data_IF_928344629966
#
_entry.id   IF_928344629966
#
_cell.length_a   1.000
_cell.length_b   1.000
_cell.length_c   1.000
_cell.angle_alpha   90.00
_cell.angle_beta   90.00
_cell.angle_gamma   90.00
#
_symmetry.space_group_name_H-M   'P 1'
#
loop_
_entity.id
_entity.type
_entity.pdbx_description
1 polymer ?
#
# COMPACT_ATOMS: atom_id res chain seq x y z
N UNK A 1 18.46 -9.61 -10.53
CA UNK A 1 17.56 -8.80 -10.40
C UNK A 1 16.95 -8.94 -9.60
N UNK A 2 16.07 -8.86 -8.67
CA UNK A 2 15.09 -9.69 -8.18
C UNK A 2 13.83 -8.41 -8.21
N UNK A 3 12.66 -8.74 -9.46
CA UNK A 3 11.15 -8.38 -9.13
C UNK A 3 10.70 -8.52 -8.30
N UNK A 4 10.37 -7.13 -7.60
CA UNK A 4 9.50 -6.77 -6.90
C UNK A 4 7.71 -6.39 -6.42
N UNK A 5 7.34 -6.46 -7.86
CA UNK A 5 5.93 -6.28 -8.22
C UNK A 5 5.35 -7.58 -7.97
N UNK A 6 3.72 -6.82 -7.37
CA UNK A 6 3.11 -8.03 -7.08
C UNK A 6 1.71 -7.65 -8.31
N UNK A 7 0.45 -8.70 -7.74
CA UNK A 7 -0.79 -8.75 -9.28
C UNK A 7 -1.40 -7.47 -8.86
N UNK A 8 -1.78 -7.31 -7.25
CA UNK A 8 -2.92 -6.48 -7.42
C UNK A 8 -2.54 -5.56 -5.60
N UNK A 9 -2.88 -4.85 -5.54
CA UNK A 9 -3.33 -4.42 -4.06
C UNK A 9 -3.86 -5.54 -3.14
N UNK A 10 -4.28 -5.99 -3.20
CA UNK A 10 -4.84 -7.27 -1.91
C UNK A 10 -3.58 -7.55 -1.47
N UNK A 11 -2.93 -8.24 -3.00
CA UNK A 11 -1.94 -9.30 -2.32
C UNK A 11 -0.57 -8.65 -1.50
N UNK A 12 -0.36 -6.73 -2.15
CA UNK A 12 0.51 -6.24 -1.62
C UNK A 12 0.40 -5.80 -0.18
N UNK A 13 -1.08 -5.90 0.49
CA UNK A 13 -1.37 -5.66 1.94
C UNK A 13 -1.54 -6.83 2.47
N UNK A 14 -1.38 -7.99 1.99
CA UNK A 14 -1.72 -9.23 2.67
C UNK A 14 -1.08 -9.86 3.82
N UNK A 15 0.10 -8.57 4.00
CA UNK A 15 0.99 -9.06 5.51
C UNK A 15 0.56 -8.02 6.65
N UNK A 16 -0.17 -6.88 6.38
CA UNK A 16 -0.29 -5.82 7.23
C UNK A 16 -1.76 -6.34 8.06
N UNK A 17 -1.18 -6.86 9.47
CA UNK A 17 -2.10 -6.83 10.58
C UNK A 17 -2.96 -5.69 10.84
N UNK A 18 -4.37 -6.65 11.85
CA UNK A 18 -5.02 -5.90 12.16
C UNK A 18 -4.37 -4.75 13.10
N UNK A 19 -4.42 -3.27 13.75
CA UNK A 19 -4.30 -2.66 14.38
C UNK A 19 -2.72 -2.26 14.18
N UNK A 20 -1.73 -2.46 12.73
CA UNK A 20 -1.03 -1.72 12.65
C UNK A 20 -0.84 -0.20 12.53
N UNK A 21 -0.04 0.30 12.95
CA UNK A 21 0.08 1.81 12.54
C UNK A 21 0.95 1.88 11.28
N UNK A 22 0.24 2.71 10.14
CA UNK A 22 0.79 3.06 8.76
C UNK A 22 1.06 4.41 8.80
N UNK A 23 2.39 4.76 8.02
CA UNK A 23 2.68 6.10 7.61
C UNK A 23 2.25 6.10 5.87
N UNK A 24 1.62 7.40 5.85
CA UNK A 24 0.86 7.48 4.60
C UNK A 24 1.46 8.95 3.54
N UNK A 25 2.06 8.24 2.80
CA UNK A 25 2.13 9.75 1.34
C UNK A 25 1.28 10.07 1.34
N UNK A 26 1.41 11.29 0.50
CA UNK A 26 0.47 12.39 -0.31
C UNK A 26 0.05 13.50 0.18
N UNK A 27 -0.68 14.65 -0.33
CA UNK A 27 -1.31 15.65 0.06
C UNK A 27 -2.37 15.98 -0.18
N UNK A 28 -3.56 16.32 0.53
CA UNK A 28 -4.95 16.23 0.08
C UNK A 28 -5.35 14.87 -0.91
N UNK A 29 -5.40 15.13 -1.76
CA UNK A 29 -6.27 13.97 -2.97
C UNK A 29 -4.84 13.74 -3.97
N UNK A 30 -3.55 14.18 -4.03
CA UNK A 30 -2.87 14.08 -4.88
C UNK A 30 -1.49 13.33 -4.22
N UNK A 31 -1.37 12.32 -4.97
CA UNK A 31 -0.29 10.97 -4.59
C UNK A 31 -0.35 10.28 -3.35
N UNK A 32 -2.04 10.06 -2.71
CA UNK A 32 -2.48 9.15 -2.28
C UNK A 32 -2.03 7.88 -2.82
N UNK A 33 -2.16 6.34 -2.03
CA UNK A 33 -2.37 5.15 -2.58
C UNK A 33 -3.41 4.92 -2.62
N UNK A 34 -4.56 5.35 -3.42
CA UNK A 34 -5.72 5.10 -3.41
C UNK A 34 -6.43 3.49 -3.74
N UNK A 35 -5.42 3.06 -4.12
CA UNK A 35 -6.01 1.60 -4.52
C UNK A 35 -5.50 0.66 -3.30
N UNK A 36 -4.72 1.16 -2.41
CA UNK A 36 -4.37 0.42 -1.00
C UNK A 36 -5.54 0.15 -0.14
N UNK A 37 -6.80 1.25 0.12
CA UNK A 37 -7.43 2.31 0.77
C UNK A 37 -8.40 1.51 0.32
#
# INVERSE_FOLDING_TARGET
MISKTVTDAREAVADIPDGAFLMMGGFGLSGIPENCI
#
